data_IF_956827136532
#
_entry.id   IF_956827136532
#
_cell.length_a   1.000
_cell.length_b   1.000
_cell.length_c   1.000
_cell.angle_alpha   90.00
_cell.angle_beta   90.00
_cell.angle_gamma   90.00
#
_symmetry.space_group_name_H-M   'P 1'
#
loop_
_entity.id
_entity.type
_entity.pdbx_description
1 polymer ?
#
# COMPACT_ATOMS: atom_id res chain seq x y z
N UNK A 1 -40.90 87.15 -1.38
CA UNK A 1 -40.02 86.51 -2.60
C UNK A 1 -40.27 84.88 -1.89
N UNK A 2 -41.40 84.28 -2.23
CA UNK A 2 -41.46 82.77 -2.19
C UNK A 2 -40.23 81.90 -2.95
N UNK A 3 -39.78 80.68 -2.20
CA UNK A 3 -38.92 80.22 -2.52
C UNK A 3 -39.21 79.23 -3.39
N UNK A 4 -38.72 78.76 -4.44
CA UNK A 4 -39.17 78.00 -5.54
C UNK A 4 -39.37 76.12 -5.21
N UNK A 5 -40.21 75.63 -4.99
CA UNK A 5 -40.48 74.16 -4.72
C UNK A 5 -39.63 73.03 -5.68
N UNK A 6 -38.64 72.47 -5.09
CA UNK A 6 -38.29 71.87 -6.89
C UNK A 6 -37.87 70.53 -5.71
N UNK A 7 -38.77 69.62 -6.73
CA UNK A 7 -39.24 68.08 -6.08
C UNK A 7 -37.75 67.40 -6.47
N UNK A 8 -37.38 66.45 -5.64
CA UNK A 8 -36.39 65.63 -5.96
C UNK A 8 -36.93 64.67 -5.67
N UNK A 9 -36.63 63.41 -6.52
CA UNK A 9 -37.21 62.14 -6.15
C UNK A 9 -36.89 61.04 -4.40
N UNK A 10 -37.61 61.19 -3.93
CA UNK A 10 -37.53 60.30 -2.60
C UNK A 10 -36.98 59.15 -2.77
N UNK A 11 -35.55 58.72 -2.44
CA UNK A 11 -35.52 57.21 -2.34
C UNK A 11 -35.90 56.56 -1.25
N UNK A 12 -36.21 55.33 -1.29
CA UNK A 12 -36.70 54.85 -0.36
C UNK A 12 -35.60 54.43 1.36
N UNK A 13 -36.00 54.49 2.50
CA UNK A 13 -35.28 54.21 3.28
C UNK A 13 -34.76 52.85 3.50
N UNK A 14 -33.44 53.01 4.43
CA UNK A 14 -32.61 51.65 3.96
C UNK A 14 -33.50 50.47 4.78
N UNK A 15 -33.17 49.43 3.72
CA UNK A 15 -33.85 48.06 4.24
C UNK A 15 -33.69 47.80 5.74
N UNK A 16 -34.14 46.89 6.62
CA UNK A 16 -33.58 46.71 8.26
C UNK A 16 -32.66 45.44 8.46
N UNK A 17 -31.63 46.12 8.81
CA UNK A 17 -30.03 45.09 8.90
C UNK A 17 -30.55 43.50 8.86
N UNK A 18 -31.55 42.99 9.56
CA UNK A 18 -31.98 42.30 10.16
C UNK A 18 -32.04 40.89 9.20
N UNK A 19 -33.03 41.87 8.09
CA UNK A 19 -33.20 40.87 6.86
C UNK A 19 -32.34 40.38 5.76
N UNK A 20 -31.01 41.67 5.93
CA UNK A 20 -29.76 41.46 5.23
C UNK A 20 -29.45 40.03 4.80
N UNK A 21 -29.28 39.97 3.15
CA UNK A 21 -28.60 38.38 2.60
C UNK A 21 -27.30 38.78 3.33
N UNK A 22 -27.00 40.15 3.58
CA UNK A 22 -25.24 40.03 4.18
C UNK A 22 -25.16 39.19 5.31
N UNK A 23 -26.00 38.89 6.34
CA UNK A 23 -26.16 38.16 7.79
C UNK A 23 -25.65 36.60 7.05
N UNK A 24 -26.38 36.28 5.70
CA UNK A 24 -26.18 34.55 6.03
C UNK A 24 -24.79 34.72 4.83
N UNK A 25 -23.92 35.14 4.88
CA UNK A 25 -22.39 35.28 4.41
C UNK A 25 -22.26 34.64 5.46
N UNK A 26 -21.23 33.33 5.33
CA UNK A 26 -20.29 32.44 5.89
C UNK A 26 -19.25 33.96 6.74
N UNK A 27 -19.13 34.00 7.85
CA UNK A 27 -17.78 34.92 7.96
C UNK A 27 -17.00 33.95 8.64
N UNK A 28 -15.42 34.99 8.57
CA UNK A 28 -14.26 34.54 9.24
C UNK A 28 -14.56 34.03 10.65
N UNK A 29 -14.45 32.78 11.47
CA UNK A 29 -14.36 32.78 12.50
C UNK A 29 -13.30 33.65 13.20
N UNK A 30 -13.42 34.12 14.06
CA UNK A 30 -12.35 34.97 15.21
C UNK A 30 -11.13 33.42 15.42
N UNK A 31 -10.02 34.13 15.64
CA UNK A 31 -8.36 33.53 15.96
C UNK A 31 -8.96 33.26 17.25
N UNK A 32 -9.31 33.24 17.97
CA UNK A 32 -9.56 32.99 19.83
C UNK A 32 -10.71 31.93 19.43
N UNK A 33 -11.34 31.92 18.70
CA UNK A 33 -12.45 30.58 18.51
C UNK A 33 -12.16 29.68 17.73
N UNK A 34 -11.01 29.86 16.94
CA UNK A 34 -9.84 28.60 16.41
C UNK A 34 -9.11 28.24 17.49
N UNK A 35 -8.55 29.07 18.34
CA UNK A 35 -7.68 28.30 19.11
C UNK A 35 -8.09 27.10 20.07
N UNK A 36 -9.30 27.61 20.88
CA UNK A 36 -9.98 26.91 21.39
C UNK A 36 -10.41 25.95 21.07
N UNK A 37 -11.22 25.72 20.07
CA UNK A 37 -11.18 24.56 19.00
C UNK A 37 -9.97 23.42 19.03
N UNK A 38 -9.32 23.72 18.21
CA UNK A 38 -7.95 23.00 18.46
C UNK A 38 -7.70 22.67 19.59
N UNK A 39 -7.05 23.56 20.84
CA UNK A 39 -6.84 22.93 22.34
C UNK A 39 -8.12 21.92 22.72
N UNK A 40 -9.30 22.22 22.51
CA UNK A 40 -10.94 21.21 23.12
C UNK A 40 -9.90 20.04 22.24
N UNK A 41 -10.04 19.72 20.91
CA UNK A 41 -9.82 18.66 20.01
C UNK A 41 -8.73 17.92 20.45
N UNK A 42 -7.66 18.46 20.50
CA UNK A 42 -6.89 18.19 21.28
C UNK A 42 -6.15 17.49 22.40
N UNK A 43 -7.27 18.08 23.42
CA UNK A 43 -7.48 17.33 24.93
C UNK A 43 -8.39 15.90 24.55
N UNK A 44 -9.25 15.85 23.57
CA UNK A 44 -10.24 15.05 23.65
C UNK A 44 -9.20 13.75 22.84
N UNK A 45 -8.82 14.25 21.82
CA UNK A 45 -7.90 12.91 21.39
C UNK A 45 -6.64 12.42 22.31
N UNK A 46 -5.85 13.44 23.15
CA UNK A 46 -5.56 12.69 24.36
C UNK A 46 -6.20 12.05 25.26
N UNK A 47 -7.53 12.52 25.62
CA UNK A 47 -7.89 11.46 26.43
C UNK A 47 -8.93 10.10 25.82
N UNK A 48 -8.87 10.26 24.33
CA UNK A 48 -9.82 8.86 23.95
C UNK A 48 -8.69 7.84 23.79
N UNK A 49 -8.64 6.73 24.73
CA UNK A 49 -8.15 5.47 24.54
C UNK A 49 -8.24 5.08 22.89
N UNK A 50 -6.64 5.18 22.52
CA UNK A 50 -5.72 4.72 21.74
C UNK A 50 -6.53 3.11 21.62
N UNK A 51 -6.60 2.65 19.90
CA UNK A 51 -6.99 1.51 19.33
C UNK A 51 -5.69 0.66 19.67
N UNK A 52 -6.00 -0.87 20.22
CA UNK A 52 -4.48 -1.59 20.29
C UNK A 52 -4.12 -1.67 18.65
N UNK A 53 -2.77 -1.76 18.83
CA UNK A 53 -2.01 -1.36 17.28
C UNK A 53 -2.32 -2.79 16.46
N UNK A 54 -2.79 -2.59 15.31
CA UNK A 54 -3.31 -4.39 14.48
C UNK A 54 -2.28 -5.30 14.14
N UNK A 55 -0.81 -4.58 14.28
CA UNK A 55 -0.02 -5.55 13.89
C UNK A 55 1.24 -5.56 14.73
N UNK A 56 1.84 -6.77 15.55
CA UNK A 56 3.32 -6.34 15.94
C UNK A 56 4.10 -5.80 15.91
N UNK A 57 4.51 -4.79 16.93
CA UNK A 57 5.21 -3.16 16.51
C UNK A 57 6.38 -4.29 16.09
N UNK A 58 6.92 -5.42 16.13
CA UNK A 58 8.33 -5.71 16.00
C UNK A 58 7.94 -6.98 15.31
N UNK A 59 8.73 -6.67 13.98
CA UNK A 59 8.72 -8.23 13.16
C UNK A 59 9.60 -8.85 14.30
N UNK A 60 9.82 -10.39 13.97
CA UNK A 60 10.61 -11.21 14.00
C UNK A 60 12.29 -11.13 14.25
N UNK A 61 12.54 -10.82 12.81
CA UNK A 61 13.43 -10.23 13.07
C UNK A 61 14.18 -9.16 13.39
N UNK A 62 13.36 -8.22 13.84
CA UNK A 62 13.72 -6.98 14.59
C UNK A 62 14.04 -7.92 16.48
N UNK A 63 13.29 -8.35 16.49
CA UNK A 63 13.36 -8.99 17.98
C UNK A 63 14.34 -9.95 18.41
N UNK A 64 14.49 -10.72 16.93
CA UNK A 64 15.86 -11.25 17.49
C UNK A 64 17.38 -10.45 17.34
N UNK A 65 16.99 -9.17 16.47
CA UNK A 65 18.22 -8.68 16.55
C UNK A 65 18.37 -8.21 17.90
N UNK A 66 17.21 -7.42 18.69
CA UNK A 66 17.42 -6.59 19.96
C UNK A 66 18.01 -7.95 21.11
N UNK A 67 17.39 -9.08 20.68
CA UNK A 67 17.90 -10.33 22.21
C UNK A 67 19.31 -10.37 21.53
N UNK A 68 19.95 -10.16 20.64
CA UNK A 68 21.28 -10.11 20.02
C UNK A 68 22.00 -8.94 21.03
N UNK A 69 21.63 -7.81 20.76
CA UNK A 69 22.51 -6.35 21.14
C UNK A 69 22.23 -7.05 22.79
N UNK A 70 20.94 -7.45 23.39
CA UNK A 70 21.11 -7.33 24.41
C UNK A 70 22.14 -8.31 25.28
N UNK A 71 22.09 -9.93 24.71
CA UNK A 71 22.96 -10.76 24.76
C UNK A 71 24.78 -10.22 24.52
N UNK A 72 24.81 -9.51 24.09
CA UNK A 72 26.16 -9.31 23.80
C UNK A 72 26.21 -7.70 24.28
N UNK A 73 25.78 -7.30 24.97
CA UNK A 73 25.49 -5.87 25.84
C UNK A 73 26.05 -4.30 24.72
N UNK A 74 25.41 -4.73 23.63
CA UNK A 74 25.48 -3.77 22.63
C UNK A 74 26.55 -4.26 21.92
N UNK A 75 27.81 -5.03 22.40
CA UNK A 75 29.09 -5.12 21.19
C UNK A 75 28.33 -6.79 20.23
N UNK A 76 27.57 -6.67 19.96
CA UNK A 76 26.94 -7.99 19.01
C UNK A 76 28.56 -8.17 17.92
N UNK A 77 29.12 -9.11 18.36
CA UNK A 77 30.40 -9.57 17.04
C UNK A 77 29.97 -9.23 15.87
N UNK A 78 31.15 -8.56 15.06
CA UNK A 78 31.17 -8.20 13.93
C UNK A 78 31.16 -9.97 12.76
N UNK A 79 30.05 -10.48 12.03
CA UNK A 79 30.09 -11.58 11.27
C UNK A 79 31.12 -11.07 10.53
N UNK A 80 31.91 -12.34 10.34
CA UNK A 80 33.54 -12.25 9.51
C UNK A 80 32.58 -12.39 7.94
N UNK A 81 33.40 -12.26 7.23
CA UNK A 81 33.01 -12.38 5.96
C UNK A 81 33.06 -14.33 5.69
N UNK A 82 34.05 -14.62 6.55
CA UNK A 82 34.17 -16.34 6.45
C UNK A 82 32.87 -16.83 6.95
N UNK A 83 32.30 -16.22 8.25
CA UNK A 83 31.24 -16.96 8.67
C UNK A 83 29.40 -16.81 8.08
N UNK A 84 29.58 -15.30 7.29
CA UNK A 84 28.98 -15.82 6.21
C UNK A 84 28.84 -16.51 4.74
N UNK A 85 29.89 -16.46 4.42
CA UNK A 85 29.94 -17.68 3.17
C UNK A 85 29.53 -19.44 3.81
N UNK A 86 30.23 -19.34 4.80
CA UNK A 86 29.50 -20.66 5.80
C UNK A 86 28.45 -20.73 5.87
N UNK A 87 27.70 -19.88 6.44
CA UNK A 87 26.66 -19.80 6.01
C UNK A 87 25.78 -20.17 4.92
N UNK A 88 25.98 -19.59 3.83
CA UNK A 88 25.79 -19.55 2.64
C UNK A 88 26.11 -20.82 2.21
N UNK A 89 26.97 -21.22 2.46
CA UNK A 89 27.80 -22.85 2.02
C UNK A 89 26.77 -24.09 2.50
N UNK A 90 26.29 -23.68 4.06
CA UNK A 90 25.44 -24.37 4.53
C UNK A 90 24.28 -24.44 4.08
N UNK A 91 23.34 -23.69 3.45
CA UNK A 91 22.13 -23.44 3.19
C UNK A 91 21.89 -24.64 1.64
N UNK A 92 21.14 -25.10 1.74
CA UNK A 92 20.40 -26.53 0.64
C UNK A 92 20.35 -25.79 -0.88
N UNK A 93 21.51 -26.19 -1.28
CA UNK A 93 21.14 -25.58 -2.81
C UNK A 93 20.04 -26.40 -3.36
N UNK A 94 18.89 -25.06 -3.91
CA UNK A 94 17.49 -26.10 -4.14
C UNK A 94 17.88 -26.50 -5.79
N UNK A 95 17.30 -27.40 -6.11
CA UNK A 95 17.30 -27.87 -7.35
C UNK A 95 16.77 -26.90 -8.65
N UNK A 96 17.50 -26.68 -9.64
CA UNK A 96 16.83 -26.28 -11.08
C UNK A 96 15.33 -26.04 -10.63
N UNK A 97 14.74 -27.70 -11.09
CA UNK A 97 13.61 -27.83 -10.71
C UNK A 97 12.68 -27.04 -9.68
N UNK A 98 13.25 -27.23 -8.46
CA UNK A 98 12.87 -26.57 -6.91
C UNK A 98 12.57 -24.83 -7.53
N UNK A 99 13.72 -24.32 -7.70
CA UNK A 99 13.58 -23.06 -8.38
C UNK A 99 12.56 -22.46 -9.25
N UNK A 100 12.21 -23.58 -10.50
CA UNK A 100 11.35 -23.46 -11.42
C UNK A 100 9.62 -23.59 -10.69
N UNK A 101 9.59 -24.33 -9.91
CA UNK A 101 8.26 -24.75 -9.50
C UNK A 101 8.37 -23.45 -8.65
N UNK A 102 9.30 -22.89 -7.66
CA UNK A 102 8.73 -21.33 -6.77
C UNK A 102 8.65 -20.26 -7.52
N UNK A 103 8.96 -20.63 -9.11
CA UNK A 103 8.69 -19.54 -9.84
C UNK A 103 7.51 -19.39 -9.94
N UNK A 104 7.14 -20.59 -10.31
CA UNK A 104 5.74 -20.93 -11.03
C UNK A 104 4.86 -20.59 -10.52
N UNK A 105 4.85 -21.35 -8.81
CA UNK A 105 4.10 -20.49 -7.52
C UNK A 105 4.04 -18.94 -7.94
N UNK A 106 4.69 -18.65 -7.88
CA UNK A 106 5.11 -17.00 -7.45
C UNK A 106 4.22 -16.27 -8.41
N UNK A 107 4.09 -16.60 -9.91
CA UNK A 107 3.67 -16.12 -10.87
C UNK A 107 1.89 -16.40 -11.06
N UNK A 108 1.99 -17.44 -10.65
CA UNK A 108 -0.05 -18.02 -10.43
C UNK A 108 -0.25 -17.21 -9.30
N UNK A 109 0.30 -16.68 -7.74
CA UNK A 109 -0.09 -16.04 -6.96
C UNK A 109 -0.29 -14.47 -7.50
N UNK A 110 0.91 -13.78 -8.18
CA UNK A 110 0.85 -12.32 -9.02
C UNK A 110 -0.32 -12.01 -9.75
N UNK A 111 -1.04 -13.31 -10.55
CA UNK A 111 -2.20 -13.99 -11.66
C UNK A 111 -3.10 -13.21 -10.96
N UNK A 112 -3.40 -14.06 -9.74
CA UNK A 112 -4.67 -14.05 -8.37
C UNK A 112 -4.47 -12.48 -8.04
N UNK A 113 -3.60 -12.42 -7.32
CA UNK A 113 -3.44 -10.81 -6.87
C UNK A 113 -3.91 -10.03 -7.86
N UNK A 114 -3.70 -9.78 -8.58
CA UNK A 114 -4.41 -9.25 -9.70
C UNK A 114 -5.67 -8.99 -10.36
N UNK A 115 -6.04 -9.93 -10.23
CA UNK A 115 -7.48 -10.55 -10.64
C UNK A 115 -8.33 -9.82 -9.15
N UNK A 116 -7.56 -10.35 -8.04
CA UNK A 116 -8.27 -9.58 -6.84
C UNK A 116 -8.34 -8.40 -6.72
N UNK A 117 -7.48 -7.60 -7.14
CA UNK A 117 -7.37 -5.96 -7.33
C UNK A 117 -8.07 -5.63 -8.31
N UNK A 118 -9.11 -6.36 -9.24
CA UNK A 118 -9.77 -5.66 -10.31
C UNK A 118 -11.41 -5.48 -9.63
N UNK A 119 -11.26 -6.86 -8.46
CA UNK A 119 -12.41 -7.21 -8.08
C UNK A 119 -12.88 -6.15 -7.19
N UNK A 120 -11.86 -5.66 -6.30
CA UNK A 120 -12.04 -5.17 -5.02
C UNK A 120 -12.31 -3.82 -5.39
N UNK A 121 -11.67 -3.40 -6.62
CA UNK A 121 -11.74 -1.93 -7.52
C UNK A 121 -12.97 -1.91 -8.04
N UNK A 122 -13.72 -2.92 -8.61
CA UNK A 122 -15.24 -3.27 -9.23
C UNK A 122 -16.11 -3.32 -7.72
N UNK A 123 -16.09 -4.17 -6.58
CA UNK A 123 -16.78 -3.75 -5.73
C UNK A 123 -16.91 -2.28 -5.12
N UNK A 124 -15.50 -1.66 -4.81
CA UNK A 124 -15.59 -0.37 -4.58
C UNK A 124 -16.18 0.81 -5.50
N UNK A 125 -16.60 0.44 -6.39
CA UNK A 125 -16.99 1.34 -7.36
C UNK A 125 -16.16 2.48 -7.76
N UNK A 126 -14.94 1.91 -7.69
CA UNK A 126 -13.85 2.77 -8.43
C UNK A 126 -13.01 2.02 -9.91
N UNK A 127 -13.25 1.62 -10.24
CA UNK A 127 -13.05 0.64 -11.44
C UNK A 127 -13.56 1.42 -12.89
N UNK A 128 -11.99 2.20 -13.14
CA UNK A 128 -11.50 2.95 -14.57
C UNK A 128 -11.62 1.85 -15.75
N UNK A 129 -11.87 2.63 -16.51
CA UNK A 129 -11.42 1.40 -18.14
C UNK A 129 -9.90 0.98 -18.36
N UNK A 130 -9.37 2.46 -18.23
CA UNK A 130 -7.80 2.43 -17.96
C UNK A 130 -6.99 1.49 -17.43
N UNK A 131 -7.42 1.50 -15.98
CA UNK A 131 -7.11 0.56 -14.93
C UNK A 131 -7.34 -0.86 -15.52
N UNK A 132 -8.44 -1.26 -15.85
CA UNK A 132 -9.11 -2.11 -16.48
C UNK A 132 -7.55 -3.28 -18.05
N UNK A 133 -7.34 -2.02 -19.08
CA UNK A 133 -6.50 -2.31 -19.60
C UNK A 133 -4.96 -2.60 -18.94
N UNK A 134 -4.58 -1.74 -18.67
CA UNK A 134 -3.76 -1.86 -18.03
C UNK A 134 -3.29 -3.43 -17.50
N UNK A 135 -3.92 -3.57 -16.05
CA UNK A 135 -4.36 -4.70 -15.36
C UNK A 135 -3.80 -6.09 -16.13
N UNK A 136 -4.83 -6.07 -17.38
CA UNK A 136 -5.33 -7.08 -18.13
C UNK A 136 -4.22 -7.12 -19.02
N UNK A 137 -3.67 -6.17 -19.45
CA UNK A 137 -2.27 -6.03 -19.90
C UNK A 137 -0.98 -7.07 -19.25
N UNK A 138 -1.19 -6.34 -18.32
CA UNK A 138 -0.08 -7.20 -16.84
C UNK A 138 -0.24 -8.32 -17.01
N UNK A 139 -1.46 -9.28 -16.82
CA UNK A 139 -2.07 -10.55 -16.14
C UNK A 139 -1.72 -11.13 -17.59
N UNK A 140 -1.73 -10.64 -19.22
CA UNK A 140 -1.36 -11.66 -20.27
C UNK A 140 -0.26 -11.62 -20.34
N UNK A 141 1.39 -10.62 -19.89
CA UNK A 141 2.34 -10.97 -19.59
C UNK A 141 3.06 -11.92 -19.05
N UNK A 142 2.01 -12.19 -17.73
CA UNK A 142 2.35 -12.85 -16.66
C UNK A 142 1.87 -14.10 -17.04
N UNK A 143 0.95 -14.58 -17.66
CA UNK A 143 0.44 -15.83 -18.07
C UNK A 143 1.60 -16.28 -19.09
N UNK A 144 1.86 -15.50 -20.40
CA UNK A 144 3.35 -15.54 -21.48
C UNK A 144 4.46 -16.47 -20.27
N UNK A 145 4.55 -15.63 -19.77
CA UNK A 145 5.70 -15.95 -18.18
C UNK A 145 5.82 -17.13 -18.07
N UNK A 146 4.26 -17.57 -17.60
CA UNK A 146 3.76 -18.87 -16.60
C UNK A 146 4.11 -19.87 -17.63
N UNK A 147 3.45 -20.06 -18.62
CA UNK A 147 4.03 -20.73 -20.22
C UNK A 147 5.30 -20.99 -19.98
N UNK A 148 6.13 -20.12 -20.30
CA UNK A 148 7.63 -20.20 -20.61
C UNK A 148 7.71 -21.01 -19.20
N UNK A 149 7.64 -21.20 -18.04
CA UNK A 149 8.32 -21.86 -16.56
C UNK A 149 7.54 -23.45 -16.88
N UNK A 150 6.81 -23.32 -17.08
CA UNK A 150 5.62 -24.24 -17.28
C UNK A 150 6.86 -25.32 -18.49
N UNK A 151 6.99 -24.81 -19.71
CA UNK A 151 7.62 -25.47 -20.39
C UNK A 151 9.21 -25.95 -20.47
N UNK A 152 9.62 -25.02 -19.28
CA UNK A 152 10.86 -25.34 -19.04
C UNK A 152 11.06 -26.74 -17.99
N UNK A 153 9.67 -26.80 -17.17
CA UNK A 153 9.60 -27.47 -16.03
C UNK A 153 9.53 -28.93 -16.21
N UNK A 154 8.70 -28.76 -17.84
CA UNK A 154 8.90 -30.30 -18.20
C UNK A 154 9.73 -30.86 -19.25
N UNK A 155 10.94 -29.56 -19.81
CA UNK A 155 11.75 -30.19 -20.20
C UNK A 155 13.14 -30.56 -18.97
N UNK A 156 13.09 -30.12 -17.98
CA UNK A 156 13.69 -30.49 -16.47
C UNK A 156 13.23 -31.72 -16.35
N UNK A 157 11.87 -32.08 -16.08
CA UNK A 157 11.22 -33.42 -16.00
C UNK A 157 11.39 -34.56 -17.24
N UNK A 158 11.89 -34.75 -18.28
CA UNK A 158 11.75 -35.11 -19.59
C UNK A 158 13.52 -35.76 -19.37
N UNK A 159 14.10 -34.88 -18.84
CA UNK A 159 15.77 -34.88 -18.84
C UNK A 159 15.96 -35.78 -17.72
N UNK A 160 15.47 -36.05 -16.98
CA UNK A 160 15.91 -37.31 -15.52
C UNK A 160 15.31 -38.68 -16.17
N UNK A 161 14.74 -39.07 -17.53
CA UNK A 161 13.99 -39.79 -17.63
C UNK A 161 14.42 -40.75 -18.37
N UNK A 162 15.75 -40.05 -19.35
CA UNK A 162 16.45 -40.60 -20.70
C UNK A 162 17.43 -41.50 -20.01
N UNK A 163 17.87 -41.64 -18.98
CA UNK A 163 19.37 -41.58 -18.31
C UNK A 163 19.77 -43.63 -18.44
N UNK A 164 18.61 -43.82 -17.68
CA UNK A 164 19.08 -45.54 -17.74
C UNK A 164 18.37 -46.41 -19.23
N UNK A 165 19.03 -46.27 -19.84
CA UNK A 165 19.77 -47.08 -20.71
C UNK A 165 20.59 -48.22 -20.85
N UNK A 166 20.61 -49.28 -20.20
CA UNK A 166 21.71 -50.21 -20.18
C UNK A 166 22.06 -50.43 -20.98
N UNK A 167 23.39 -50.66 -21.98
CA UNK A 167 23.84 -51.76 -23.27
C UNK A 167 23.72 -53.05 -22.62
N UNK A 168 22.98 -53.76 -23.47
CA UNK A 168 23.36 -55.19 -23.20
C UNK A 168 24.49 -55.39 -24.25
N UNK A 169 25.49 -55.80 -23.56
CA UNK A 169 26.73 -56.73 -24.06
C UNK A 169 26.41 -57.77 -24.99
N UNK A 170 26.58 -58.16 -26.21
CA UNK A 170 27.12 -59.44 -26.49
C UNK A 170 27.71 -59.18 -27.79
#
# INVERSE_FOLDING_TARGET
MEKPLVAVPKFPKRVDYESSRVQYIPRRRGVDVIRAEIDAEYERMRAAPQPPPSRAMLDDKEKTRLAELMRFRGKVPAVTPEQVAAQARAAPKKSEQQQLEEMFEQIVGEIEERRAFLRDLEAAGRLKLETVHIVRSEIQQRVADLQRVDALLQQCGAGSAAGTGASPSK
#
